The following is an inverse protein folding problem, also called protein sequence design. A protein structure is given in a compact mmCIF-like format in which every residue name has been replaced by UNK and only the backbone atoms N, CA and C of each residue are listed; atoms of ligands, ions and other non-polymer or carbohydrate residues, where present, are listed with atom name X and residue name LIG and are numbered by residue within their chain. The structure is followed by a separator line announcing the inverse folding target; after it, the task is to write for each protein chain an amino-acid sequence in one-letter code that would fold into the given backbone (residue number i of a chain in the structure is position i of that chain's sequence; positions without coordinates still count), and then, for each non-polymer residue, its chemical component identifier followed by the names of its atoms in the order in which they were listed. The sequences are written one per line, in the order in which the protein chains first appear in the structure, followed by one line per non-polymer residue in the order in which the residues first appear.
data_IF_211623361919
#
_entry.id   IF_211623361919
#
_cell.length_a   1.000
_cell.length_b   1.000
_cell.length_c   1.000
_cell.angle_alpha   90.00
_cell.angle_beta   90.00
_cell.angle_gamma   90.00
#
_symmetry.space_group_name_H-M   'P 1'
#
loop_
_entity.id
_entity.type
_entity.pdbx_description
1 polymer ?
#
# COMPACT_ATOMS: atom_id res chain seq x y z
N UNK A 1 27.74 -2.08 -7.08
CA UNK A 1 26.54 -0.96 -6.20
C UNK A 1 27.58 0.31 -6.10
N UNK A 2 26.29 1.42 -6.49
CA UNK A 2 27.11 2.60 -6.12
C UNK A 2 26.91 2.93 -4.82
N UNK A 3 28.15 3.75 -3.97
CA UNK A 3 27.47 4.54 -2.57
C UNK A 3 28.09 5.24 -2.40
N UNK A 4 27.23 6.24 -1.89
CA UNK A 4 28.40 7.70 -0.65
C UNK A 4 29.16 6.71 -0.01
N UNK A 5 30.51 7.83 0.24
CA UNK A 5 31.50 6.96 0.90
C UNK A 5 32.49 8.46 1.57
N UNK A 6 31.89 8.83 1.42
CA UNK A 6 32.64 10.34 1.99
C UNK A 6 31.99 11.78 1.79
N UNK A 7 32.43 12.58 2.27
CA UNK A 7 32.12 14.47 2.22
C UNK A 7 33.65 15.16 2.46
N UNK A 8 33.55 16.51 2.00
CA UNK A 8 34.35 17.25 2.26
C UNK A 8 35.08 18.07 3.58
N UNK A 9 33.68 17.93 4.25
CA UNK A 9 33.35 18.05 5.61
C UNK A 9 33.32 17.16 6.52
N UNK A 10 33.72 15.72 6.57
CA UNK A 10 33.42 14.70 7.22
C UNK A 10 33.69 14.75 8.70
N UNK A 11 34.68 15.12 8.83
CA UNK A 11 35.18 15.77 10.63
C UNK A 11 34.03 16.62 11.49
N UNK A 12 33.30 17.52 10.66
CA UNK A 12 32.10 18.28 10.92
C UNK A 12 31.15 18.18 11.11
N UNK A 13 30.45 17.09 10.28
CA UNK A 13 28.93 16.56 9.67
C UNK A 13 29.15 14.90 8.85
N UNK A 14 28.44 14.06 9.83
CA UNK A 14 28.14 12.64 9.49
C UNK A 14 26.59 12.65 8.48
N UNK A 15 26.23 13.71 8.30
CA UNK A 15 24.93 14.01 8.00
C UNK A 15 25.11 15.14 6.65
N UNK A 16 24.40 14.76 5.39
CA UNK A 16 24.15 15.69 4.16
C UNK A 16 23.47 16.05 3.59
N UNK A 17 22.81 17.04 3.40
CA UNK A 17 21.66 17.58 2.79
C UNK A 17 21.80 18.60 1.65
N UNK A 18 20.84 19.11 0.68
CA UNK A 18 21.01 20.10 -0.02
C UNK A 18 21.84 20.81 0.11
N UNK A 19 22.62 21.44 -1.11
CA UNK A 19 23.43 22.06 -1.17
C UNK A 19 24.97 21.23 -1.15
N UNK A 20 24.89 20.27 -0.56
CA UNK A 20 26.35 19.54 0.11
C UNK A 20 26.76 18.64 -0.83
N UNK A 21 28.30 18.90 -0.62
CA UNK A 21 28.75 18.02 -1.17
C UNK A 21 29.41 16.25 -1.00
N UNK A 22 29.24 15.57 -1.66
CA UNK A 22 29.22 13.99 -1.46
C UNK A 22 30.17 13.39 -2.56
N UNK A 23 31.03 12.43 -1.85
CA UNK A 23 31.87 11.16 -2.41
C UNK A 23 31.25 10.08 -2.82
N UNK A 24 31.26 9.22 -4.05
CA UNK A 24 30.45 8.22 -4.57
C UNK A 24 31.91 7.37 -5.40
N UNK A 25 32.03 6.17 -4.79
CA UNK A 25 32.53 5.02 -5.11
C UNK A 25 33.19 4.38 -6.55
N UNK A 26 32.38 5.53 -7.22
CA UNK A 26 32.84 5.39 -8.78
C UNK A 26 33.01 6.16 -9.32
N UNK A 27 33.84 5.96 -10.22
CA UNK A 27 34.45 7.53 -11.55
C UNK A 27 34.41 6.88 -12.68
N UNK A 28 35.56 7.36 -13.08
CA UNK A 28 35.74 7.66 -14.68
C UNK A 28 35.79 6.60 -15.25
N UNK A 29 36.65 5.94 -14.90
CA UNK A 29 36.72 4.09 -15.03
C UNK A 29 35.45 3.12 -15.20
N UNK A 30 34.15 3.57 -14.45
CA UNK A 30 33.11 2.91 -14.41
C UNK A 30 32.25 3.50 -15.20
N UNK A 31 32.12 4.41 -16.29
CA UNK A 31 31.67 5.20 -17.12
C UNK A 31 30.52 6.54 -16.76
N UNK A 32 30.59 6.77 -15.26
CA UNK A 32 30.40 7.70 -14.93
C UNK A 32 30.48 9.72 -15.36
N UNK A 33 29.27 9.84 -16.11
CA UNK A 33 30.15 11.57 -16.40
C UNK A 33 29.50 12.35 -15.23
N UNK A 34 29.75 13.37 -15.64
CA UNK A 34 29.46 15.02 -15.46
C UNK A 34 27.88 15.83 -16.22
N UNK A 35 26.94 15.64 -14.97
CA UNK A 35 26.02 16.01 -15.63
C UNK A 35 24.76 14.58 -15.07
N UNK A 36 25.33 13.33 -14.62
CA UNK A 36 24.60 12.47 -14.60
C UNK A 36 24.06 12.51 -13.06
N UNK A 37 22.41 12.14 -12.89
CA UNK A 37 21.30 12.38 -11.93
C UNK A 37 21.71 10.55 -11.21
N UNK A 38 21.63 10.91 -9.44
CA UNK A 38 21.79 9.39 -9.20
C UNK A 38 20.46 9.92 -8.05
N UNK A 39 19.57 9.02 -7.40
CA UNK A 39 18.72 8.82 -6.66
C UNK A 39 19.19 8.40 -5.63
N UNK A 40 19.66 8.95 -4.26
CA UNK A 40 20.49 8.30 -3.05
C UNK A 40 19.12 7.58 -2.55
N UNK A 41 18.87 6.22 -2.09
CA UNK A 41 17.99 5.43 -1.17
C UNK A 41 18.76 4.33 -0.47
N UNK A 42 17.82 4.45 0.80
CA UNK A 42 18.51 3.36 1.90
C UNK A 42 17.32 2.52 2.45
N UNK A 43 17.92 1.13 2.03
CA UNK A 43 17.56 -0.09 1.87
C UNK A 43 17.04 -0.14 3.30
N UNK A 44 15.97 -0.35 3.83
CA UNK A 44 15.48 -0.64 5.46
C UNK A 44 15.34 -1.96 5.69
N UNK A 45 15.03 -3.02 4.52
CA UNK A 45 15.22 -4.20 5.06
C UNK A 45 14.31 -5.24 4.09
N UNK A 46 14.40 -6.66 4.10
CA UNK A 46 13.10 -7.03 3.55
C UNK A 46 12.04 -7.09 3.77
N UNK A 47 10.88 -7.11 3.32
CA UNK A 47 9.58 -6.24 3.03
C UNK A 47 8.99 -7.82 2.26
N UNK A 48 8.07 -8.42 3.60
CA UNK A 48 6.97 -8.98 3.38
C UNK A 48 5.73 -8.95 3.79
N UNK A 49 5.05 -9.62 2.83
CA UNK A 49 3.47 -9.63 2.69
C UNK A 49 2.87 -9.62 4.27
N UNK A 50 2.05 -8.22 4.31
CA UNK A 50 1.45 -8.59 5.55
C UNK A 50 0.67 -9.11 6.03
N UNK A 51 -0.36 -9.43 4.98
CA UNK A 51 -2.04 -10.41 5.10
C UNK A 51 -1.79 -11.79 5.18
N UNK A 52 -0.61 -11.78 3.73
CA UNK A 52 -0.77 -13.44 3.53
C UNK A 52 0.12 -14.22 4.26
N UNK A 53 -0.12 -15.04 4.58
CA UNK A 53 0.77 -16.36 5.85
C UNK A 53 0.83 -15.89 7.49
N UNK A 54 0.34 -14.78 7.74
CA UNK A 54 0.15 -13.87 9.22
C UNK A 54 -0.86 -15.23 10.03
N UNK A 55 -0.35 -16.21 9.86
CA UNK A 55 -1.01 -17.01 11.61
C UNK A 55 -1.05 -16.17 12.37
N UNK A 56 -1.97 -15.13 13.10
CA UNK A 56 -2.30 -15.14 13.98
C UNK A 56 -1.79 -16.23 15.48
N UNK A 57 -0.61 -16.04 15.90
CA UNK A 57 -0.46 -16.22 17.29
C UNK A 57 1.19 -15.40 17.72
N UNK A 58 0.86 -14.78 18.82
CA UNK A 58 2.44 -14.10 19.74
C UNK A 58 3.57 -15.43 19.71
N UNK A 59 4.58 -15.46 20.06
CA UNK A 59 5.68 -15.23 19.28
C UNK A 59 6.02 -16.17 18.59
N UNK A 60 5.57 -17.08 17.08
CA UNK A 60 6.45 -17.36 16.29
C UNK A 60 7.11 -16.58 15.56
N UNK A 61 8.68 -16.74 15.44
CA UNK A 61 10.01 -15.95 15.20
C UNK A 61 10.37 -16.48 14.25
N UNK A 62 10.18 -17.67 13.51
CA UNK A 62 10.02 -18.08 12.02
C UNK A 62 9.39 -18.28 11.21
N UNK A 63 8.19 -17.81 10.94
CA UNK A 63 7.01 -17.30 9.68
C UNK A 63 6.87 -16.19 9.33
N UNK A 64 7.69 -15.43 8.40
CA UNK A 64 7.79 -14.28 7.52
C UNK A 64 6.92 -15.25 6.78
N UNK A 65 5.74 -13.93 6.01
CA UNK A 65 4.82 -13.89 4.75
C UNK A 65 5.66 -14.17 3.52
N UNK A 66 5.04 -14.33 2.55
CA UNK A 66 5.42 -14.47 1.36
C UNK A 66 6.11 -13.15 1.35
N UNK A 67 7.75 -13.20 0.89
CA UNK A 67 8.31 -12.16 0.39
C UNK A 67 7.87 -11.46 -0.76
N UNK A 68 8.18 -10.34 -0.66
CA UNK A 68 7.60 -8.91 -1.71
C UNK A 68 9.06 -8.22 -2.49
N UNK A 69 10.14 -8.44 -1.75
CA UNK A 69 11.14 -7.74 -1.66
C UNK A 69 11.78 -6.82 -0.60
N UNK A 70 12.32 -5.80 -1.20
CA UNK A 70 13.38 -5.65 -0.04
C UNK A 70 12.78 -3.33 -0.19
N UNK A 71 12.54 -2.80 1.02
CA UNK A 71 11.73 -2.03 1.50
C UNK A 71 13.00 -0.83 1.42
N UNK A 72 13.30 0.10 0.32
CA UNK A 72 13.93 1.18 0.07
C UNK A 72 13.17 2.49 0.77
N UNK A 73 13.88 3.27 1.33
CA UNK A 73 13.46 4.71 1.62
C UNK A 73 14.24 5.69 0.84
N UNK A 74 13.65 6.29 0.35
CA UNK A 74 13.75 7.31 -0.83
C UNK A 74 14.52 8.62 0.24
N UNK A 75 15.20 9.01 -0.26
CA UNK A 75 16.51 10.36 0.62
C UNK A 75 16.26 11.06 -0.07
N UNK A 76 16.61 11.26 -1.46
CA UNK A 76 16.94 12.59 -2.11
C UNK A 76 17.64 12.46 -3.57
N UNK A 77 18.00 12.95 -3.90
CA UNK A 77 18.55 13.26 -5.71
C UNK A 77 19.73 13.52 -5.27
N UNK A 78 20.96 13.47 -6.11
CA UNK A 78 22.50 14.11 -6.17
C UNK A 78 22.81 14.05 -7.50
N UNK A 79 23.71 15.25 -7.83
CA UNK A 79 24.25 15.71 -9.37
C UNK A 79 25.26 14.79 -9.29
N UNK A 80 26.19 14.44 -10.76
CA UNK A 80 27.62 14.39 -10.41
C UNK A 80 28.32 15.66 -11.49
N UNK A 81 29.10 16.56 -9.98
CA UNK A 81 29.69 18.01 -10.38
C UNK A 81 31.25 17.50 -10.58
N UNK A 82 31.45 16.42 -10.50
CA UNK A 82 32.94 16.21 -10.80
C UNK A 82 33.26 14.73 -10.52
N UNK A 83 34.42 14.32 -11.90
CA UNK A 83 34.18 13.14 -11.73
C UNK A 83 36.60 12.50 -11.69
N UNK A 84 36.46 11.64 -10.68
CA UNK A 84 37.82 11.18 -10.91
C UNK A 84 38.39 9.73 -11.29
N UNK A 85 39.45 9.20 -11.33
CA UNK A 85 39.30 7.93 -11.93
C UNK A 85 38.47 6.93 -11.36
N UNK A 86 38.68 6.88 -10.23
CA UNK A 86 37.77 5.77 -9.24
C UNK A 86 36.73 6.48 -8.46
N UNK A 87 36.33 7.23 -8.50
CA UNK A 87 35.82 8.23 -7.58
C UNK A 87 34.92 9.82 -8.36
N UNK A 88 33.95 9.99 -8.20
CA UNK A 88 33.18 10.88 -8.48
C UNK A 88 32.30 12.02 -7.27
N UNK A 89 32.42 13.29 -7.66
CA UNK A 89 32.12 14.38 -7.03
C UNK A 89 30.72 15.00 -7.20
N UNK A 90 29.51 14.50 -6.11
CA UNK A 90 28.50 14.84 -6.12
C UNK A 90 28.03 15.82 -5.32
N UNK A 91 26.77 16.89 -6.12
CA UNK A 91 26.41 17.53 -5.46
C UNK A 91 24.82 17.00 -4.81
N UNK A 92 23.95 17.20 -3.69
CA UNK A 92 22.76 16.95 -3.00
C UNK A 92 22.40 17.63 -3.55
N UNK A 93 21.05 17.70 -4.54
CA UNK A 93 20.33 18.98 -5.13
C UNK A 93 18.85 18.67 -4.62
N UNK A 94 18.32 17.75 -4.21
CA UNK A 94 17.08 17.60 -3.02
C UNK A 94 17.51 16.18 -2.25
N UNK A 95 16.35 16.75 -1.36
CA UNK A 95 16.67 16.14 -0.09
C UNK A 95 15.29 16.20 0.86
N UNK A 96 14.87 14.55 0.87
CA UNK A 96 13.19 14.93 1.57
C UNK A 96 13.48 14.29 3.24
N UNK A 97 14.80 13.63 3.39
CA UNK A 97 15.50 13.26 4.62
C UNK A 97 17.25 13.30 4.33
N UNK A 98 17.72 13.14 5.69
CA UNK A 98 19.39 13.53 5.76
C UNK A 98 20.11 12.14 4.64
N UNK A 99 20.81 12.31 3.66
CA UNK A 99 21.55 11.38 3.21
C UNK A 99 23.20 11.11 4.18
N UNK A 100 23.63 10.14 3.85
CA UNK A 100 24.84 9.64 5.20
C UNK A 100 25.79 8.71 4.11
N UNK A 101 26.94 8.79 4.80
CA UNK A 101 27.47 7.35 4.28
C UNK A 101 27.55 6.15 4.36
N UNK A 102 27.35 5.75 3.17
CA UNK A 102 27.07 3.95 3.12
C UNK A 102 25.66 3.73 2.09
N UNK A 103 24.83 5.07 1.90
CA UNK A 103 23.42 5.38 1.27
C UNK A 103 24.02 4.71 -0.09
N UNK A 104 23.16 3.76 -0.98
CA UNK A 104 23.05 3.62 -1.95
C UNK A 104 22.54 4.72 -2.70
N UNK A 105 23.18 4.55 -4.07
CA UNK A 105 23.05 5.57 -5.53
C UNK A 105 22.37 4.38 -6.46
N UNK A 106 21.20 4.96 -7.01
CA UNK A 106 20.79 4.33 -7.86
C UNK A 106 20.73 5.59 -9.43
N UNK A 107 21.15 5.14 -10.42
CA UNK A 107 21.21 6.07 -11.60
C UNK A 107 19.50 6.65 -11.92
N UNK A 108 19.65 7.96 -12.21
CA UNK A 108 18.17 8.05 -11.88
C UNK A 108 17.61 8.60 -13.55
N UNK A 109 16.70 7.96 -13.90
CA UNK A 109 16.32 8.21 -15.64
C UNK A 109 14.66 8.81 -14.69
N UNK A 110 14.46 10.25 -15.97
CA UNK A 110 12.78 10.35 -15.34
C UNK A 110 12.25 9.61 -15.94
N UNK A 111 11.34 9.69 -14.99
CA UNK A 111 10.18 8.11 -14.97
C UNK A 111 9.15 8.30 -16.07
N UNK A 112 8.92 7.38 -16.77
CA UNK A 112 7.57 7.53 -18.05
C UNK A 112 6.87 7.84 -17.12
N UNK A 113 5.89 9.14 -17.37
CA UNK A 113 4.03 9.57 -16.90
C UNK A 113 3.24 8.38 -17.68
N UNK A 114 2.65 8.47 -16.88
CA UNK A 114 1.31 6.97 -17.60
C UNK A 114 0.39 8.58 -17.63
N UNK A 115 -0.41 7.76 -19.18
CA UNK A 115 -1.21 8.95 -19.71
C UNK A 115 -2.47 9.04 -18.60
N UNK A 116 -2.96 10.03 -18.03
CA UNK A 116 -4.53 9.96 -17.73
C UNK A 116 -5.18 9.37 -18.35
N UNK A 117 -6.50 8.70 -17.58
CA UNK A 117 -7.69 8.73 -18.41
C UNK A 117 -8.63 9.75 -17.87
N UNK A 118 -9.58 10.09 -18.85
CA UNK A 118 -10.21 10.96 -18.71
C UNK A 118 -11.43 10.58 -17.55
N UNK A 119 -11.36 11.59 -16.91
CA UNK A 119 -12.76 11.74 -15.84
C UNK A 119 -14.01 10.75 -16.28
N UNK A 120 -14.34 9.87 -15.79
CA UNK A 120 -15.49 9.18 -16.06
C UNK A 120 -16.06 8.35 -14.54
N UNK A 121 -17.16 8.25 -14.14
CA UNK A 121 -17.53 7.91 -12.59
C UNK A 121 -17.21 6.51 -12.94
N UNK A 122 -17.11 6.23 -11.48
CA UNK A 122 -17.19 4.84 -10.97
C UNK A 122 -18.08 4.26 -10.61
N UNK A 123 -18.93 3.29 -11.27
CA UNK A 123 -19.66 2.44 -10.89
C UNK A 123 -19.57 1.46 -9.51
N UNK A 124 -20.40 2.09 -8.37
CA UNK A 124 -20.18 1.28 -7.44
C UNK A 124 -20.50 -0.12 -7.24
N UNK A 125 -21.02 -0.34 -8.07
CA UNK A 125 -21.78 -1.90 -8.43
C UNK A 125 -21.11 -2.66 -9.24
N UNK A 126 -20.08 -2.77 -10.15
CA UNK A 126 -19.38 -2.94 -11.08
C UNK A 126 -18.98 -4.50 -10.59
N UNK A 127 -19.86 -5.74 -11.06
CA UNK A 127 -19.16 -6.92 -10.98
C UNK A 127 -17.84 -7.12 -11.38
N UNK A 128 -16.96 -8.04 -11.05
CA UNK A 128 -15.94 -8.84 -10.69
C UNK A 128 -16.03 -8.96 -12.51
N UNK A 129 -14.49 -8.91 -12.72
CA UNK A 129 -14.01 -8.92 -14.60
C UNK A 129 -12.87 -9.68 -14.60
N UNK A 130 -12.65 -10.63 -13.54
CA UNK A 130 -11.91 -11.57 -13.33
C UNK A 130 -10.45 -11.23 -14.29
N UNK A 131 -9.99 -10.23 -13.89
CA UNK A 131 -8.79 -9.59 -14.47
C UNK A 131 -7.87 -9.97 -13.27
N UNK A 132 -6.53 -9.71 -13.68
CA UNK A 132 -5.38 -9.53 -12.28
C UNK A 132 -6.18 -9.27 -11.14
N UNK A 133 -5.75 -9.79 -9.88
CA UNK A 133 -6.49 -9.50 -8.31
C UNK A 133 -5.25 -9.66 -7.67
N UNK A 134 -5.16 -8.24 -7.18
CA UNK A 134 -4.27 -7.78 -5.87
C UNK A 134 -4.39 -7.51 -4.36
N UNK A 135 -3.64 -7.29 -3.47
CA UNK A 135 -4.15 -6.06 -2.72
C UNK A 135 -3.21 -5.09 -1.98
N UNK A 136 -3.47 -4.11 -1.60
CA UNK A 136 -2.60 -2.68 -1.14
C UNK A 136 -2.29 -3.07 0.35
N UNK A 137 -0.72 -3.17 -0.07
CA UNK A 137 0.07 -3.91 1.06
C UNK A 137 0.93 -2.85 1.98
N UNK A 138 1.18 -1.92 1.61
CA UNK A 138 1.55 -0.91 2.02
C UNK A 138 1.25 0.59 1.23
N UNK A 139 1.86 1.84 1.41
CA UNK A 139 2.04 3.06 1.30
C UNK A 139 3.05 3.82 1.98
N UNK A 140 3.60 4.91 1.32
CA UNK A 140 4.70 6.10 1.61
C UNK A 140 4.41 6.24 2.94
N UNK A 141 5.48 6.50 3.77
CA UNK A 141 5.31 6.98 5.31
C UNK A 141 4.35 5.90 6.27
N UNK A 142 3.92 4.68 5.96
CA UNK A 142 3.47 3.94 6.65
C UNK A 142 2.05 4.18 7.22
N UNK A 143 1.31 5.18 6.23
CA UNK A 143 -0.24 5.30 6.92
C UNK A 143 -1.21 4.32 6.17
N UNK A 144 -1.75 4.20 7.10
CA UNK A 144 -2.92 3.13 7.36
C UNK A 144 -4.07 3.22 6.56
N UNK A 145 -4.54 4.80 6.59
CA UNK A 145 -5.92 5.49 6.04
C UNK A 145 -5.36 5.70 4.69
N UNK A 146 -6.20 5.68 3.62
CA UNK A 146 -5.32 5.93 2.14
C UNK A 146 -6.49 7.00 1.12
N UNK A 147 -6.03 7.93 0.98
CA UNK A 147 -7.11 8.73 -0.19
C UNK A 147 -6.37 9.21 -1.27
N UNK A 148 -7.42 10.12 -2.24
CA UNK A 148 -6.82 10.41 -3.84
C UNK A 148 -5.17 11.29 -3.19
N UNK A 149 -4.17 10.84 -4.02
CA UNK A 149 -3.04 11.43 -3.96
C UNK A 149 -1.93 10.75 -2.91
N UNK A 150 -2.32 9.24 -2.23
CA UNK A 150 -1.36 8.96 -1.80
C UNK A 150 -0.75 7.52 -2.80
N UNK A 151 0.53 7.38 -2.45
CA UNK A 151 1.01 6.67 -3.11
C UNK A 151 1.38 5.00 -2.46
N UNK A 152 0.54 3.90 -3.28
CA UNK A 152 0.90 2.81 -2.16
C UNK A 152 1.55 1.84 -3.31
N UNK A 153 1.57 0.34 -2.26
CA UNK A 153 2.40 -0.21 -2.92
C UNK A 153 1.43 -1.75 -3.08
N UNK A 154 1.99 -2.36 -4.21
CA UNK A 154 0.92 -3.59 -4.58
C UNK A 154 1.47 -5.12 -4.91
N UNK A 155 1.03 -6.02 -4.41
CA UNK A 155 1.78 -7.08 -4.74
C UNK A 155 0.97 -7.85 -5.65
N UNK A 156 1.51 -7.02 -6.68
CA UNK A 156 0.96 -7.24 -8.23
C UNK A 156 1.71 -6.63 -8.69
N UNK A 157 2.76 -6.89 -9.67
CA UNK A 157 3.63 -6.66 -10.69
C UNK A 157 4.07 -7.29 -11.83
N UNK A 158 4.75 -7.02 -12.53
CA UNK A 158 5.40 -6.99 -13.95
C UNK A 158 5.34 -8.53 -14.12
N UNK A 159 5.81 -9.54 -13.09
CA UNK A 159 5.37 -10.91 -13.69
C UNK A 159 4.34 -11.70 -13.46
N UNK A 160 3.03 -10.34 -13.47
CA UNK A 160 1.22 -10.79 -13.25
C UNK A 160 0.62 -10.09 -14.17
N UNK A 161 1.92 -9.51 -15.69
CA UNK A 161 1.38 -8.86 -16.62
C UNK A 161 1.18 -7.39 -16.51
N UNK A 162 1.25 -6.76 -15.22
CA UNK A 162 0.95 -5.84 -14.63
C UNK A 162 2.03 -4.44 -15.68
N UNK A 163 1.36 -3.22 -15.64
CA UNK A 163 1.97 -2.34 -17.12
C UNK A 163 2.10 -0.58 -16.04
N UNK A 164 2.84 -0.23 -16.19
CA UNK A 164 2.84 1.22 -15.84
C UNK A 164 1.40 1.99 -16.76
N UNK A 165 0.69 2.83 -16.11
CA UNK A 165 -0.60 3.20 -16.63
C UNK A 165 -2.01 2.22 -16.58
N UNK A 166 -1.61 1.07 -16.16
CA UNK A 166 -2.37 0.47 -15.65
C UNK A 166 -3.51 0.85 -14.79
N UNK A 167 -4.65 0.69 -14.75
CA UNK A 167 -5.79 1.38 -13.95
C UNK A 167 -6.35 -0.33 -12.66
N UNK A 168 -6.62 -0.26 -11.51
CA UNK A 168 -6.95 -0.83 -10.50
C UNK A 168 -7.98 -0.29 -9.58
N UNK A 169 -9.39 -1.05 -9.59
CA UNK A 169 -10.31 -0.64 -9.06
C UNK A 169 -9.86 -1.22 -8.00
N UNK A 170 -10.22 -0.40 -6.66
CA UNK A 170 -9.78 -0.70 -5.20
C UNK A 170 -11.31 -1.46 -5.14
N UNK A 171 -11.56 -2.68 -4.02
CA UNK A 171 -12.63 -2.84 -3.33
C UNK A 171 -12.97 -4.01 -2.36
N UNK A 172 -13.61 -4.04 -2.04
CA UNK A 172 -13.95 -4.95 -0.42
C UNK A 172 -14.79 -5.65 -0.73
N UNK A 173 -14.59 -7.30 -0.28
CA UNK A 173 -15.28 -8.58 -0.56
C UNK A 173 -16.36 -8.29 0.90
N UNK A 174 -17.77 -7.94 0.40
CA UNK A 174 -18.84 -8.32 1.62
C UNK A 174 -18.87 -9.05 2.65
N UNK A 175 -19.32 -8.78 3.50
CA UNK A 175 -19.25 -10.44 4.49
C UNK A 175 -17.91 -11.50 4.85
N UNK A 176 -17.27 -11.32 3.89
CA UNK A 176 -15.49 -11.55 4.64
C UNK A 176 -15.65 -11.47 6.04
N UNK A 177 -15.46 -10.25 6.97
CA UNK A 177 -15.07 -9.40 8.56
C UNK A 177 -16.21 -10.51 9.07
N UNK A 178 -15.23 -11.43 10.20
CA UNK A 178 -15.81 -11.67 10.99
C UNK A 178 -16.81 -10.97 11.92
N UNK A 179 -18.00 -11.74 12.26
CA UNK A 179 -19.55 -11.08 12.58
C UNK A 179 -18.78 -10.72 14.37
N UNK A 180 -19.29 -9.51 14.31
CA UNK A 180 -18.98 -8.57 15.82
C UNK A 180 -20.27 -9.01 16.54
N UNK A 181 -20.14 -9.32 17.52
CA UNK A 181 -21.11 -9.83 18.53
C UNK A 181 -21.05 -8.33 19.37
N UNK A 182 -22.83 -8.13 19.29
CA UNK A 182 -23.00 -6.65 20.29
C UNK A 182 -23.77 -7.43 21.32
N UNK A 183 -23.75 -6.67 22.80
CA UNK A 183 -24.57 -7.19 23.93
C UNK A 183 -26.07 -7.16 23.50
N UNK A 184 -26.56 -6.23 22.77
CA UNK A 184 -27.99 -5.99 22.05
C UNK A 184 -28.62 -7.29 21.08
N UNK A 185 -27.27 -8.25 20.37
CA UNK A 185 -27.93 -9.46 19.65
C UNK A 185 -28.30 -10.60 20.35
N UNK A 186 -28.43 -10.49 22.07
CA UNK A 186 -29.06 -11.45 22.57
C UNK A 186 -30.47 -10.94 23.30
N UNK A 187 -31.11 -9.61 22.67
CA UNK A 187 -31.96 -9.34 23.08
C UNK A 187 -33.16 -10.06 22.53
N UNK A 188 -33.41 -10.89 22.85
CA UNK A 188 -34.47 -11.92 22.77
C UNK A 188 -36.41 -10.84 23.62
N UNK A 189 -37.12 -10.18 22.42
CA UNK A 189 -37.77 -8.87 22.94
C UNK A 189 -39.25 -9.98 24.10
N UNK A 190 -39.14 -9.79 25.06
CA UNK A 190 -40.00 -10.52 26.12
C UNK A 190 -41.68 -10.84 25.55
N UNK A 191 -41.74 -12.38 24.80
CA UNK A 191 -43.05 -12.69 24.95
C UNK A 191 -44.30 -12.39 25.10
N UNK A 192 -44.11 -11.33 25.80
CA UNK A 192 -45.15 -11.44 26.64
C UNK A 192 -46.05 -9.61 26.10
N UNK A 193 -46.93 -9.09 25.29
CA UNK A 193 -46.51 -7.84 24.52
C UNK A 193 -47.74 -7.75 24.38
N UNK A 194 -49.06 -8.32 24.92
CA UNK A 194 -50.36 -8.00 25.49
C UNK A 194 -51.33 -9.20 26.34
N UNK A 195 -51.45 -9.18 27.49
CA UNK A 195 -52.75 -9.49 28.22
C UNK A 195 -51.84 -9.34 29.72
N UNK A 196 -53.17 -9.00 30.94
CA UNK A 196 -53.22 -9.08 32.31
C UNK A 196 -52.85 -10.89 33.04
N UNK A 197 -51.87 -10.77 33.97
CA UNK A 197 -51.78 -12.28 34.40
C UNK A 197 -53.09 -12.67 34.76
N UNK A 198 -53.97 -12.37 34.70
CA UNK A 198 -55.51 -12.49 34.97
C UNK A 198 -56.06 -13.08 33.65
N UNK A 199 -55.78 -12.31 32.61
CA UNK A 199 -56.75 -13.40 31.34
C UNK A 199 -56.03 -13.35 30.70
N UNK A 200 -54.28 -13.77 30.37
CA UNK A 200 -53.15 -13.85 29.60
C UNK A 200 -53.57 -13.97 28.12
N UNK A 201 -53.52 -12.67 27.62
CA UNK A 201 -53.90 -12.52 25.93
C UNK A 201 -52.88 -13.22 25.44
N UNK A 202 -52.81 -12.80 23.57
CA UNK A 202 -52.08 -13.60 23.22
C UNK A 202 -50.20 -13.40 22.91
N UNK A 203 -49.96 -14.34 22.89
CA UNK A 203 -48.40 -14.18 22.60
C UNK A 203 -47.48 -13.86 21.45
N UNK A 204 -48.77 -12.93 20.93
CA UNK A 204 -48.69 -12.34 19.67
C UNK A 204 -47.58 -10.90 19.71
N UNK A 205 -46.74 -10.81 19.16
CA UNK A 205 -45.84 -9.67 19.59
C UNK A 205 -46.22 -8.95 18.38
N UNK A 206 -46.24 -7.73 18.36
CA UNK A 206 -46.38 -6.62 17.10
C UNK A 206 -44.89 -6.89 16.44
N UNK A 207 -43.97 -6.78 17.27
CA UNK A 207 -42.49 -6.87 16.86
C UNK A 207 -41.75 -7.83 16.55
N UNK A 208 -41.47 -8.21 15.60
CA UNK A 208 -40.70 -9.30 14.69
C UNK A 208 -39.04 -9.40 15.69
N UNK A 209 -39.15 -10.44 16.46
CA UNK A 209 -37.75 -10.74 16.83
C UNK A 209 -36.51 -10.67 15.86
N UNK A 210 -35.00 -9.65 15.77
CA UNK A 210 -34.09 -9.67 15.62
C UNK A 210 -33.88 -11.30 14.87
N UNK A 211 -33.46 -11.62 13.81
CA UNK A 211 -32.98 -12.97 13.65
C UNK A 211 -31.34 -13.03 13.31
N UNK A 212 -30.86 -13.76 14.60
CA UNK A 212 -29.18 -13.82 14.92
C UNK A 212 -28.39 -13.63 13.64
N UNK A 213 -27.33 -12.97 13.78
CA UNK A 213 -26.77 -12.25 12.41
C UNK A 213 -25.83 -13.68 11.81
N UNK A 214 -25.41 -14.69 12.80
CA UNK A 214 -25.00 -16.08 12.50
C UNK A 214 -25.93 -17.04 11.94
N UNK A 215 -27.32 -17.14 12.11
CA UNK A 215 -28.61 -17.11 11.44
C UNK A 215 -28.64 -16.80 9.95
N UNK A 216 -28.62 -15.20 10.12
CA UNK A 216 -28.73 -15.18 9.03
C UNK A 216 -27.80 -15.41 7.63
N UNK A 217 -26.42 -15.20 8.27
CA UNK A 217 -25.12 -15.83 7.24
C UNK A 217 -25.04 -16.93 6.84
N UNK A 218 -25.56 -17.83 7.76
CA UNK A 218 -25.54 -19.18 7.79
C UNK A 218 -26.53 -19.55 6.72
N UNK A 219 -27.77 -19.34 6.49
CA UNK A 219 -28.44 -19.11 5.18
C UNK A 219 -28.38 -18.18 4.23
N UNK A 220 -27.25 -17.15 4.37
CA UNK A 220 -26.98 -16.14 3.41
C UNK A 220 -25.86 -15.40 3.44
N UNK A 221 -25.15 -17.09 2.70
CA UNK A 221 -23.59 -17.18 2.95
C UNK A 221 -22.71 -15.59 2.04
N UNK A 222 -22.16 -15.16 2.72
CA UNK A 222 -21.72 -13.77 2.17
C UNK A 222 -20.73 -13.92 0.52
N UNK A 223 -20.58 -14.77 0.58
CA UNK A 223 -19.78 -15.07 -1.26
C UNK A 223 -21.39 -14.45 -2.32
N UNK A 224 -22.38 -14.51 -1.69
CA UNK A 224 -23.33 -14.01 -2.39
C UNK A 224 -23.65 -12.44 -2.55
N UNK A 225 -23.05 -11.64 -1.24
CA UNK A 225 -23.21 -9.93 -1.32
C UNK A 225 -22.18 -9.67 -2.29
N UNK A 226 -23.01 -8.56 -3.15
CA UNK A 226 -22.21 -7.66 -4.09
C UNK A 226 -20.65 -7.22 -3.10
N UNK A 227 -20.08 -7.22 -3.90
CA UNK A 227 -18.52 -6.33 -3.76
C UNK A 227 -18.60 -4.87 -3.28
N UNK A 228 -18.04 -4.23 -2.34
CA UNK A 228 -17.97 -2.69 -2.32
C UNK A 228 -16.90 -2.12 -3.61
N UNK A 229 -17.09 -1.39 -4.21
CA UNK A 229 -16.30 -0.46 -4.82
C UNK A 229 -15.52 0.89 -3.66
N UNK A 230 -14.53 0.78 -3.68
CA UNK A 230 -14.01 1.86 -2.54
C UNK A 230 -12.69 2.81 -3.68
N UNK A 231 -12.77 2.72 -4.44
CA UNK A 231 -11.92 3.75 -5.33
C UNK A 231 -11.08 3.56 -6.63
N UNK A 232 -9.85 4.08 -7.05
CA UNK A 232 -9.67 3.72 -8.33
C UNK A 232 -7.65 3.99 -8.03
N UNK A 233 -7.01 3.46 -8.38
CA UNK A 233 -5.45 3.98 -8.72
C UNK A 233 -4.82 3.14 -9.98
N UNK A 234 -4.45 4.33 -9.83
CA UNK A 234 -3.17 3.90 -11.64
C UNK A 234 -1.90 3.53 -11.62
N UNK A 235 -1.12 2.44 -12.10
CA UNK A 235 0.86 2.08 -11.72
C UNK A 235 1.54 3.18 -12.12
N UNK A 236 2.66 2.93 -11.44
CA UNK A 236 3.43 4.36 -11.92
C UNK A 236 4.84 3.46 -12.31
N UNK A 237 5.12 2.82 -11.33
CA UNK A 237 6.32 2.02 -11.40
C UNK A 237 6.00 0.24 -11.54
N UNK A 238 6.45 -0.49 -11.66
CA UNK A 238 6.46 -1.87 -11.64
C UNK A 238 7.45 -2.76 -11.95
N UNK A 239 7.82 -3.39 -10.64
CA UNK A 239 9.22 -4.68 -10.51
C UNK A 239 8.72 -5.67 -9.71
N UNK A 240 9.28 -7.26 -10.78
CA UNK A 240 9.18 -7.92 -10.40
C UNK A 240 7.48 -8.39 -10.05
N UNK A 241 7.56 -8.87 -8.72
CA UNK A 241 6.12 -9.65 -8.19
C UNK A 241 5.50 -8.12 -7.25
N UNK A 242 5.83 -6.61 -7.25
CA UNK A 242 5.33 -6.01 -6.93
C UNK A 242 5.04 -4.47 -8.12
N UNK A 243 4.31 -3.74 -7.62
CA UNK A 243 4.24 -2.05 -8.52
C UNK A 243 3.69 -0.99 -7.01
N UNK A 244 4.30 0.21 -8.17
CA UNK A 244 3.47 1.83 -7.02
C UNK A 244 3.18 2.20 -7.80
N UNK A 245 1.81 2.72 -6.91
CA UNK A 245 0.79 3.22 -8.03
C UNK A 245 0.17 4.72 -6.64
N UNK A 246 -0.54 5.43 -7.58
CA UNK A 246 -1.19 6.61 -6.79
C UNK A 246 -2.88 6.41 -7.12
N UNK A 247 -3.21 6.79 -6.12
CA UNK A 247 -5.24 6.61 -5.63
C UNK A 247 -5.52 7.80 -6.73
N UNK A 248 -6.26 7.58 -7.31
CA UNK A 248 -6.81 8.53 -8.27
C UNK A 248 -8.08 8.86 -8.12
N UNK A 249 -8.73 8.12 -7.08
CA UNK A 249 -10.10 8.36 -6.62
C UNK A 249 -10.59 8.17 -5.34
N UNK A 250 -11.35 8.23 -4.81
CA UNK A 250 -11.91 7.69 -3.49
C UNK A 250 -13.55 8.09 -3.26
N UNK A 251 -14.24 6.76 -3.74
CA UNK A 251 -15.66 6.69 -3.55
C UNK A 251 -16.32 6.89 -2.32
N UNK A 252 -16.16 7.78 -1.62
CA UNK A 252 -17.07 8.58 -0.18
C UNK A 252 -16.81 7.62 1.28
N UNK A 253 -15.48 6.35 0.91
CA UNK A 253 -15.03 6.11 2.17
C UNK A 253 -13.51 5.69 2.29
N UNK A 254 -13.23 5.44 3.15
CA UNK A 254 -11.50 5.32 3.67
C UNK A 254 -11.67 4.15 2.92
N UNK A 255 -10.31 4.48 2.74
CA UNK A 255 -9.40 3.25 1.71
C UNK A 255 -7.85 2.83 2.59
N UNK A 256 -8.36 1.93 2.58
CA UNK A 256 -6.93 0.92 3.60
C UNK A 256 -5.61 0.19 3.26
N UNK A 257 -5.03 -0.31 3.71
CA UNK A 257 -4.05 -0.83 3.37
C UNK A 257 -4.45 -2.42 3.70
N UNK A 258 -4.73 -3.69 2.66
CA UNK A 258 -5.23 -4.36 2.71
C UNK A 258 -6.96 -4.35 1.80
N UNK A 259 -7.14 -3.71 1.15
CA UNK A 259 -8.16 -3.26 0.45
C UNK A 259 -7.71 -4.26 -0.92
N UNK A 260 -8.67 -4.75 -1.41
CA UNK A 260 -8.89 -5.81 -2.75
C UNK A 260 -8.03 -4.65 -3.74
N UNK A 261 -7.65 -5.27 -4.96
CA UNK A 261 -7.31 -4.33 -6.24
C UNK A 261 -7.70 -5.23 -7.27
N UNK A 262 -8.68 -4.60 -8.79
CA UNK A 262 -8.41 -5.77 -9.36
C UNK A 262 -8.24 -4.63 -10.90
N UNK A 263 -7.52 -5.69 -11.76
CA UNK A 263 -7.49 -4.44 -12.77
C UNK A 263 -8.64 -4.03 -14.18
N UNK A 264 -8.49 -3.25 -14.77
CA UNK A 264 -9.46 -2.41 -15.40
C UNK A 264 -9.72 -3.38 -16.50
#
# INVERSE_FOLDING_TARGET
EMRIIGNPKEAESSILVNGMRAFMNKGRGDGIQVGDTYQIIRPRGPFYHPFKNAKLSFPSFNKRGQLLGYFTEEIGFAKVIGVQDKTATLEITESCTEARLGDALIKYEKPQLPELKAYAPIDPLAPANDKTKGQIVGSRGIREFLTISDVVILDVGQKAGVKIGDYFTIFRENGSEPIKKFRDDEVAFRKVESGSDRYRGSDFSIEHPSVQKEKVRKQYPSKTLPRTIVGELVVTRVEGNTAVAIVTRNQGGEIFIGDNIELQ
#
